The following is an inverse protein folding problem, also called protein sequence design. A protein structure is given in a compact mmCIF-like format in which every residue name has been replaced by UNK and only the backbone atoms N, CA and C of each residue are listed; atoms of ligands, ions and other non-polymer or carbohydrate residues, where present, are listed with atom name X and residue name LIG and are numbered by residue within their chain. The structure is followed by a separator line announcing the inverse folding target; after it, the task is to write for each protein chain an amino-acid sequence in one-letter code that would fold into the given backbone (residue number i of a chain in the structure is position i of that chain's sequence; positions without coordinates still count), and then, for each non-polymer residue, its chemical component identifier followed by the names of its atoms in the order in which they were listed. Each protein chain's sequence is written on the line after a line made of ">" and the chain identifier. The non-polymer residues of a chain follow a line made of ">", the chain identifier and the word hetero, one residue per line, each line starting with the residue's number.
data_IF_399236915493
#
_entry.id   IF_399236915493
#
_cell.length_a   1.000
_cell.length_b   1.000
_cell.length_c   1.000
_cell.angle_alpha   90.00
_cell.angle_beta   90.00
_cell.angle_gamma   90.00
#
_symmetry.space_group_name_H-M   'P 1'
#
loop_
_entity.id
_entity.type
_entity.pdbx_description
1 polymer ?
#
# COMPACT_ATOMS: atom_id res chain seq x y z
N UNK A 1 -38.17 16.21 -1.99
CA UNK A 1 -38.19 15.40 -0.79
C UNK A 1 -37.47 16.81 0.34
N UNK A 2 -37.24 17.08 1.39
CA UNK A 2 -36.55 17.47 2.31
C UNK A 2 -35.23 16.38 2.91
N UNK A 3 -34.67 16.98 2.55
CA UNK A 3 -33.21 15.90 3.17
C UNK A 3 -33.05 16.98 4.82
N UNK A 4 -33.62 16.17 5.91
CA UNK A 4 -33.41 16.65 7.24
C UNK A 4 -31.75 16.44 7.74
N UNK A 5 -31.08 18.17 7.75
CA UNK A 5 -29.42 17.78 7.98
C UNK A 5 -29.29 17.14 10.08
N UNK A 6 -28.31 17.61 10.39
CA UNK A 6 -28.22 16.90 11.83
C UNK A 6 -28.29 18.09 12.71
N UNK A 7 -28.03 19.16 12.18
CA UNK A 7 -28.03 20.43 12.35
C UNK A 7 -30.29 20.68 12.86
N UNK A 8 -31.05 20.48 11.98
CA UNK A 8 -32.42 20.56 11.11
C UNK A 8 -33.03 19.62 13.36
N UNK A 9 -32.37 18.89 12.99
CA UNK A 9 -32.67 17.59 13.95
C UNK A 9 -32.52 18.00 14.80
N UNK A 10 -31.14 18.65 15.33
CA UNK A 10 -30.84 19.34 17.04
C UNK A 10 -32.07 20.52 17.43
N UNK A 11 -31.82 21.33 16.33
CA UNK A 11 -32.72 22.23 16.71
C UNK A 11 -34.33 22.11 16.80
N UNK A 12 -34.86 21.18 15.95
CA UNK A 12 -36.64 20.64 16.51
C UNK A 12 -36.48 20.11 17.90
N UNK A 13 -35.29 19.26 18.11
CA UNK A 13 -35.52 18.60 19.21
C UNK A 13 -35.06 19.68 20.41
N UNK A 14 -34.54 20.36 20.41
CA UNK A 14 -34.37 21.72 21.48
C UNK A 14 -35.81 22.47 21.32
N UNK A 15 -36.34 22.46 20.62
CA UNK A 15 -38.22 23.18 20.34
C UNK A 15 -38.40 22.12 21.14
N UNK A 16 -38.81 20.71 20.83
CA UNK A 16 -39.54 19.67 21.02
C UNK A 16 -39.49 19.07 22.71
N UNK A 17 -38.26 19.83 23.19
CA UNK A 17 -37.78 19.49 24.82
C UNK A 17 -38.33 20.67 25.80
N UNK A 18 -38.50 21.42 25.27
CA UNK A 18 -39.14 22.88 25.59
C UNK A 18 -40.39 22.85 25.92
N UNK A 19 -41.06 22.63 24.64
CA UNK A 19 -42.69 21.82 24.66
C UNK A 19 -43.09 20.95 25.27
N UNK A 20 -42.08 20.02 25.52
CA UNK A 20 -42.58 18.71 26.65
C UNK A 20 -42.35 19.63 27.72
N UNK A 21 -41.25 20.21 28.20
CA UNK A 21 -41.03 20.63 29.73
C UNK A 21 -42.36 21.78 29.95
N UNK A 22 -42.74 22.33 28.99
CA UNK A 22 -43.43 23.65 29.34
C UNK A 22 -44.76 22.67 29.99
N UNK A 23 -45.70 21.94 28.77
CA UNK A 23 -46.53 20.51 28.78
C UNK A 23 -46.53 20.31 29.99
N UNK A 24 -45.37 19.69 30.40
CA UNK A 24 -45.58 18.87 31.79
C UNK A 24 -45.62 19.91 32.93
N UNK A 25 -44.79 20.82 33.51
CA UNK A 25 -45.09 21.89 34.13
C UNK A 25 -46.50 22.17 34.75
N UNK A 26 -47.11 22.40 33.33
CA UNK A 26 -48.53 22.68 32.96
C UNK A 26 -49.57 21.44 34.00
N UNK A 27 -49.18 20.41 33.21
CA UNK A 27 -49.98 19.08 34.44
C UNK A 27 -49.27 19.32 35.79
N UNK A 28 -48.37 19.42 35.73
CA UNK A 28 -47.75 18.94 36.87
C UNK A 28 -48.60 20.26 38.05
N UNK A 29 -48.83 21.73 37.73
CA UNK A 29 -49.27 22.54 38.31
C UNK A 29 -50.72 22.16 38.66
N UNK A 30 -51.55 21.58 37.13
CA UNK A 30 -52.80 21.35 37.29
C UNK A 30 -53.13 20.05 38.28
N UNK A 31 -52.65 19.32 38.37
CA UNK A 31 -52.35 18.03 39.58
C UNK A 31 -52.14 18.49 40.86
N UNK A 32 -51.36 19.15 40.88
CA UNK A 32 -50.96 19.75 42.51
C UNK A 32 -52.09 20.48 42.96
N UNK A 33 -52.26 21.55 42.32
CA UNK A 33 -53.90 22.44 41.89
C UNK A 33 -55.05 21.08 42.92
N UNK A 34 -54.97 20.65 41.65
CA UNK A 34 -56.34 19.42 41.93
C UNK A 34 -56.19 18.67 43.52
N UNK A 35 -54.80 18.11 43.96
CA UNK A 35 -54.93 17.54 45.48
C UNK A 35 -55.11 18.66 46.19
N UNK A 36 -54.85 19.66 46.28
CA UNK A 36 -55.12 21.03 47.10
C UNK A 36 -56.70 21.05 47.10
N UNK A 37 -57.52 20.95 46.16
CA UNK A 37 -59.09 21.22 46.20
C UNK A 37 -59.61 19.94 46.60
N UNK A 38 -59.13 19.03 46.10
CA UNK A 38 -59.26 17.53 47.34
C UNK A 38 -59.51 17.61 48.65
N UNK A 39 -57.92 17.88 49.16
CA UNK A 39 -57.71 18.21 50.44
C UNK A 39 -58.38 18.97 51.02
N UNK A 40 -58.94 20.20 50.68
CA UNK A 40 -59.86 21.98 50.98
C UNK A 40 -61.70 21.03 50.65
N UNK A 41 -61.96 19.43 50.28
CA UNK A 41 -63.22 19.29 50.08
C UNK A 41 -63.73 20.06 49.08
N UNK A 42 -62.73 20.60 48.05
CA UNK A 42 -63.58 22.01 46.89
C UNK A 42 -63.83 20.67 46.58
N UNK A 43 -65.12 20.01 45.79
CA UNK A 43 -65.16 19.54 44.36
C UNK A 43 -65.60 19.94 43.57
N UNK A 44 -65.74 21.22 43.45
CA UNK A 44 -66.23 22.35 42.04
C UNK A 44 -64.85 22.29 41.41
N UNK A 45 -63.99 23.34 42.44
CA UNK A 45 -62.92 23.40 41.61
C UNK A 45 -62.27 21.95 41.35
N UNK A 46 -61.86 20.90 42.30
CA UNK A 46 -61.65 19.90 41.72
C UNK A 46 -62.08 18.94 40.62
N UNK A 47 -63.27 19.07 40.00
CA UNK A 47 -63.63 18.42 39.13
C UNK A 47 -63.17 19.46 37.63
N UNK A 48 -63.30 20.36 37.72
CA UNK A 48 -62.57 22.13 36.87
C UNK A 48 -61.03 21.15 36.18
N UNK A 49 -60.25 21.34 37.50
CA UNK A 49 -58.81 20.78 37.69
C UNK A 49 -58.73 19.73 37.68
N UNK A 50 -59.72 18.36 37.35
CA UNK A 50 -59.29 17.34 36.61
C UNK A 50 -59.83 17.59 35.63
N UNK A 51 -60.73 18.16 34.85
CA UNK A 51 -60.88 18.23 33.46
C UNK A 51 -59.84 18.73 32.43
N UNK A 52 -59.04 19.61 33.11
CA UNK A 52 -58.37 20.19 32.94
C UNK A 52 -56.65 19.60 32.49
N UNK A 53 -55.77 18.72 33.72
CA UNK A 53 -55.79 17.62 33.82
C UNK A 53 -55.78 16.40 32.62
N UNK A 54 -56.59 15.87 32.86
CA UNK A 54 -57.62 15.04 31.34
C UNK A 54 -56.88 15.47 30.20
N UNK A 55 -56.89 16.40 29.81
CA UNK A 55 -57.25 17.51 28.64
C UNK A 55 -55.51 17.51 28.43
N UNK A 56 -54.69 17.92 28.93
CA UNK A 56 -53.65 18.48 29.13
C UNK A 56 -52.54 16.63 28.86
N UNK A 57 -53.03 15.49 29.36
CA UNK A 57 -52.02 14.24 29.39
C UNK A 57 -52.12 13.92 28.12
N UNK A 58 -53.06 14.03 27.11
CA UNK A 58 -52.37 13.63 25.80
C UNK A 58 -51.57 13.98 24.87
N UNK A 59 -51.33 15.99 25.38
CA UNK A 59 -50.32 16.52 24.52
C UNK A 59 -49.05 16.21 25.09
N UNK A 60 -49.19 16.22 26.85
CA UNK A 60 -48.11 15.64 27.20
C UNK A 60 -46.86 14.56 26.70
N UNK A 61 -47.77 13.33 26.55
CA UNK A 61 -47.39 11.92 25.87
C UNK A 61 -46.93 12.60 24.42
N UNK A 62 -47.83 12.83 23.79
CA UNK A 62 -47.13 13.47 22.24
C UNK A 62 -46.28 14.07 22.29
N UNK A 63 -45.67 14.92 23.37
CA UNK A 63 -44.65 16.01 23.10
C UNK A 63 -43.60 15.16 23.72
N UNK A 64 -43.20 14.83 24.46
CA UNK A 64 -42.62 13.59 25.12
C UNK A 64 -42.17 12.06 24.13
N UNK A 65 -43.31 11.39 23.22
CA UNK A 65 -42.93 10.71 22.19
C UNK A 65 -41.81 11.39 21.28
N UNK A 66 -42.23 12.66 20.65
CA UNK A 66 -41.94 13.29 20.01
C UNK A 66 -40.06 13.82 20.26
N UNK A 67 -40.03 13.85 21.22
CA UNK A 67 -38.57 13.51 22.27
C UNK A 67 -37.75 12.67 21.83
N UNK A 68 -38.48 11.50 22.15
CA UNK A 68 -38.03 10.69 22.14
C UNK A 68 -37.60 10.13 20.51
N UNK A 69 -38.28 10.34 19.67
CA UNK A 69 -38.27 10.08 18.34
C UNK A 69 -37.09 10.73 17.60
N UNK A 70 -37.14 12.11 17.96
CA UNK A 70 -36.14 12.86 17.61
C UNK A 70 -34.49 12.78 18.06
N UNK A 71 -34.89 11.90 19.48
CA UNK A 71 -33.11 11.55 19.98
C UNK A 71 -32.82 9.95 19.06
N UNK A 72 -33.74 9.42 19.23
CA UNK A 72 -33.30 8.54 18.21
C UNK A 72 -33.21 8.24 16.67
N UNK A 73 -33.42 9.32 16.24
CA UNK A 73 -32.95 10.18 15.15
C UNK A 73 -31.84 10.66 14.46
N UNK A 74 -31.40 11.59 15.79
CA UNK A 74 -30.36 11.98 15.95
C UNK A 74 -29.24 11.05 16.00
N UNK A 75 -29.33 10.11 16.90
CA UNK A 75 -28.54 8.58 16.97
C UNK A 75 -28.05 8.21 15.72
N UNK A 76 -28.92 7.46 15.27
CA UNK A 76 -29.12 6.98 13.85
C UNK A 76 -27.99 7.43 13.07
N UNK A 77 -28.56 9.19 12.70
CA UNK A 77 -27.84 9.58 11.65
C UNK A 77 -26.41 9.99 12.40
N UNK A 78 -26.42 10.26 13.57
CA UNK A 78 -24.67 9.69 13.84
C UNK A 78 -23.51 9.14 13.75
N UNK A 79 -24.44 7.98 13.97
CA UNK A 79 -23.98 6.40 13.81
C UNK A 79 -23.94 5.96 12.32
N UNK A 80 -25.08 6.75 11.30
CA UNK A 80 -24.61 6.51 9.73
C UNK A 80 -23.41 7.36 9.37
N UNK A 81 -23.15 8.57 9.67
CA UNK A 81 -22.04 9.40 9.17
C UNK A 81 -21.04 8.85 9.83
N UNK A 82 -20.80 8.19 11.05
CA UNK A 82 -19.46 7.03 11.67
C UNK A 82 -19.38 5.96 10.58
N UNK A 83 -20.19 5.45 9.95
CA UNK A 83 -20.14 4.27 9.11
C UNK A 83 -19.68 4.67 7.84
N UNK A 84 -20.40 5.89 7.57
CA UNK A 84 -19.61 6.22 6.09
C UNK A 84 -18.45 6.93 6.20
N UNK A 85 -17.97 7.74 7.27
CA UNK A 85 -16.58 7.63 7.47
C UNK A 85 -15.59 7.05 7.47
N UNK A 86 -16.11 5.66 8.57
CA UNK A 86 -15.28 4.43 8.12
C UNK A 86 -15.10 3.34 6.87
N UNK A 87 -16.36 3.73 6.63
CA UNK A 87 -16.08 3.14 5.24
C UNK A 87 -15.14 4.04 4.23
N UNK A 88 -15.04 5.27 4.20
CA UNK A 88 -14.66 6.10 3.13
C UNK A 88 -12.82 6.20 3.53
N UNK A 89 -12.51 5.89 4.68
CA UNK A 89 -11.41 5.80 4.80
C UNK A 89 -10.37 4.27 5.02
N UNK A 90 -11.43 3.17 4.95
CA UNK A 90 -10.99 1.97 4.77
C UNK A 90 -10.63 2.03 3.14
N UNK A 91 -11.93 2.89 2.82
CA UNK A 91 -11.33 2.98 0.62
C UNK A 91 -10.39 3.21 0.54
N UNK A 92 -9.62 4.42 1.17
CA UNK A 92 -8.91 5.37 0.90
C UNK A 92 -7.61 4.24 1.22
N UNK A 93 -7.66 3.35 2.30
CA UNK A 93 -6.42 2.95 2.81
C UNK A 93 -6.17 1.67 1.43
N UNK A 94 -7.45 1.03 1.12
CA UNK A 94 -7.47 0.15 0.06
C UNK A 94 -6.46 0.66 -1.33
N UNK A 95 -7.39 1.52 -1.34
CA UNK A 95 -6.56 2.62 -2.85
C UNK A 95 -4.92 3.08 -2.61
N UNK A 96 -4.53 3.29 -1.50
CA UNK A 96 -3.24 3.68 -0.99
C UNK A 96 -2.10 2.44 -1.31
N UNK A 97 -2.84 1.02 -0.66
CA UNK A 97 -2.63 -0.05 -0.53
C UNK A 97 -2.05 -0.31 -2.04
N UNK A 98 -3.16 -0.52 -2.36
CA UNK A 98 -3.16 -0.62 -4.25
C UNK A 98 -1.63 -0.39 -4.97
N UNK A 99 -1.90 0.99 -4.68
CA UNK A 99 -0.79 2.10 -5.58
C UNK A 99 0.83 1.82 -5.00
N UNK A 100 0.71 1.35 -3.73
CA UNK A 100 2.25 0.76 -3.25
C UNK A 100 2.47 -0.37 -3.88
N UNK A 101 1.60 -1.27 -4.11
CA UNK A 101 1.79 -2.42 -4.27
C UNK A 101 2.39 -2.52 -6.23
N UNK A 102 1.35 -1.60 -6.44
CA UNK A 102 1.37 -1.68 -8.08
C UNK A 102 3.01 -0.95 -8.64
N UNK A 103 3.02 0.04 -7.53
CA UNK A 103 4.43 0.86 -7.62
C UNK A 103 5.81 0.18 -7.19
N UNK A 104 5.67 -0.48 -6.24
CA UNK A 104 6.79 -2.36 -6.40
C UNK A 104 6.65 -2.93 -7.33
N UNK A 105 5.42 -3.34 -8.01
CA UNK A 105 5.76 -4.49 -8.67
C UNK A 105 6.39 -3.69 -10.15
N UNK A 106 5.99 -2.10 -10.30
CA UNK A 106 6.61 -1.37 -11.62
C UNK A 106 8.37 -1.78 -11.68
N UNK A 107 9.02 -1.09 -10.39
CA UNK A 107 10.04 -0.76 -9.67
C UNK A 107 10.72 -2.53 -9.70
N UNK A 108 9.77 -3.28 -9.52
CA UNK A 108 10.90 -4.69 -9.39
C UNK A 108 11.30 -5.20 -10.81
N UNK A 109 10.06 -5.03 -11.74
CA UNK A 109 10.31 -5.40 -13.02
C UNK A 109 11.18 -4.30 -13.78
N UNK A 110 11.72 -3.00 -13.63
CA UNK A 110 12.61 -2.14 -13.92
C UNK A 110 14.04 -2.88 -13.24
N UNK A 111 14.15 -3.18 -12.70
CA UNK A 111 15.24 -3.86 -11.25
C UNK A 111 16.01 -5.10 -12.53
N UNK A 112 14.30 -5.77 -12.87
CA UNK A 112 14.88 -7.13 -13.32
C UNK A 112 15.57 -6.92 -14.70
N UNK A 113 15.00 -6.49 -15.46
CA UNK A 113 15.12 -5.80 -16.47
C UNK A 113 16.67 -4.96 -16.76
N UNK A 114 16.86 -4.48 -15.62
CA UNK A 114 18.48 -3.57 -15.49
C UNK A 114 19.43 -4.65 -15.26
N UNK A 115 18.64 -5.99 -14.47
CA UNK A 115 19.90 -7.05 -14.27
C UNK A 115 20.08 -7.62 -15.10
N UNK A 116 18.91 -8.07 -16.23
CA UNK A 116 18.92 -9.23 -17.47
C UNK A 116 20.10 -8.18 -18.34
N UNK A 117 20.23 -6.69 -18.68
CA UNK A 117 20.78 -5.80 -19.54
C UNK A 117 22.46 -6.06 -18.59
N UNK A 118 22.82 -5.90 -17.49
CA UNK A 118 23.95 -6.09 -17.21
C UNK A 118 24.24 -7.54 -16.98
N UNK A 119 23.29 -8.67 -16.72
CA UNK A 119 24.37 -9.97 -17.25
C UNK A 119 24.33 -10.16 -18.81
N UNK A 120 23.50 -9.53 -19.73
CA UNK A 120 24.09 -9.78 -20.90
C UNK A 120 24.75 -9.19 -21.69
N UNK A 121 25.13 -7.76 -21.16
CA UNK A 121 26.47 -7.16 -21.41
C UNK A 121 27.82 -7.58 -20.71
N UNK A 122 27.68 -8.57 -19.45
CA UNK A 122 28.99 -9.24 -18.93
C UNK A 122 29.33 -10.48 -19.98
N UNK A 123 28.12 -10.88 -20.15
CA UNK A 123 28.18 -12.38 -21.10
C UNK A 123 29.30 -12.00 -22.22
N UNK A 124 28.40 -10.75 -23.06
CA UNK A 124 29.34 -10.34 -24.44
C UNK A 124 30.58 -9.80 -24.40
N UNK A 125 31.04 -9.26 -22.70
CA UNK A 125 32.40 -9.20 -22.58
C UNK A 125 33.16 -10.61 -22.46
N UNK A 126 32.70 -11.90 -22.17
CA UNK A 126 33.52 -12.34 -21.33
C UNK A 126 33.72 -13.59 -22.48
N UNK A 127 32.40 -13.17 -23.57
CA UNK A 127 32.75 -13.59 -25.00
C UNK A 127 34.02 -12.67 -25.73
N UNK A 128 34.01 -11.82 -25.61
CA UNK A 128 34.92 -11.06 -25.98
C UNK A 128 36.72 -11.28 -26.02
N UNK A 129 36.60 -11.35 -24.49
CA UNK A 129 37.83 -11.45 -24.12
C UNK A 129 38.55 -13.30 -24.09
N UNK A 130 37.43 -13.99 -24.21
CA UNK A 130 38.03 -15.83 -24.92
C UNK A 130 38.09 -15.63 -26.44
N UNK A 131 37.18 -14.66 -27.18
CA UNK A 131 38.40 -14.44 -28.45
C UNK A 131 39.41 -13.67 -28.58
N UNK A 132 39.59 -12.69 -27.55
CA UNK A 132 41.00 -12.44 -27.54
C UNK A 132 41.64 -12.94 -26.96
N UNK A 133 41.68 -14.03 -26.19
CA UNK A 133 42.51 -14.65 -25.78
C UNK A 133 42.98 -15.88 -26.83
N UNK A 134 41.97 -16.37 -27.63
CA UNK A 134 42.17 -17.10 -28.43
C UNK A 134 43.53 -16.41 -29.84
N UNK A 135 43.23 -15.08 -30.24
CA UNK A 135 43.91 -14.50 -30.76
C UNK A 135 45.25 -14.59 -30.39
N UNK A 136 45.80 -14.35 -28.97
CA UNK A 136 47.00 -14.23 -28.15
C UNK A 136 47.59 -15.22 -28.36
N UNK A 137 46.83 -16.55 -28.41
CA UNK A 137 47.13 -18.08 -28.58
C UNK A 137 48.00 -18.38 -29.80
N UNK A 138 46.89 -17.61 -30.63
CA UNK A 138 47.28 -17.63 -32.25
C UNK A 138 48.51 -17.09 -32.50
N UNK A 139 48.52 -15.88 -32.20
CA UNK A 139 49.71 -15.45 -32.21
C UNK A 139 51.18 -16.15 -31.35
N UNK A 140 51.02 -16.40 -30.49
CA UNK A 140 51.80 -17.22 -29.83
C UNK A 140 52.67 -18.24 -30.73
N UNK A 141 51.41 -19.07 -31.26
CA UNK A 141 51.53 -20.03 -31.88
C UNK A 141 52.02 -20.07 -33.30
N UNK A 142 52.03 -18.91 -34.12
CA UNK A 142 52.90 -18.17 -34.91
C UNK A 142 54.15 -17.84 -34.86
N UNK A 143 54.65 -17.03 -33.99
CA UNK A 143 55.50 -16.59 -32.95
C UNK A 143 56.41 -18.31 -33.21
N UNK A 144 55.83 -19.12 -32.34
CA UNK A 144 56.79 -20.48 -32.80
C UNK A 144 56.77 -21.36 -33.82
N UNK A 145 56.57 -21.22 -34.57
CA UNK A 145 56.08 -21.31 -35.92
C UNK A 145 57.66 -21.04 -37.03
N UNK A 146 57.15 -19.47 -36.89
CA UNK A 146 58.69 -18.55 -37.49
C UNK A 146 60.04 -19.17 -36.73
N UNK A 147 60.14 -19.31 -35.54
CA UNK A 147 61.36 -19.56 -34.75
C UNK A 147 61.41 -20.98 -35.19
N UNK A 148 60.93 -21.90 -35.63
CA UNK A 148 61.19 -23.37 -36.49
C UNK A 148 61.72 -23.29 -37.29
N UNK A 149 60.84 -22.53 -38.25
CA UNK A 149 61.19 -22.32 -39.74
C UNK A 149 62.58 -21.47 -39.60
N UNK A 150 62.85 -20.53 -39.04
CA UNK A 150 63.99 -19.48 -38.69
C UNK A 150 65.56 -20.41 -38.20
N UNK A 151 65.32 -21.40 -37.36
CA UNK A 151 65.97 -22.63 -37.14
C UNK A 151 66.55 -23.51 -38.22
N UNK A 152 65.26 -23.98 -38.95
CA UNK A 152 65.63 -25.13 -40.06
C UNK A 152 66.36 -24.41 -41.16
N UNK A 153 65.98 -23.17 -41.19
CA UNK A 153 67.09 -22.37 -42.51
C UNK A 153 68.39 -22.49 -41.88
N UNK A 154 68.43 -21.72 -40.87
CA UNK A 154 69.65 -21.88 -40.46
C UNK A 154 70.87 -23.28 -40.53
N UNK A 155 70.09 -24.55 -40.02
CA UNK A 155 70.59 -25.81 -40.23
C UNK A 155 70.76 -26.09 -41.66
N UNK A 156 70.08 -26.01 -42.73
CA UNK A 156 70.08 -25.54 -44.21
C UNK A 156 71.16 -24.99 -44.75
N UNK A 157 71.59 -24.10 -43.99
CA UNK A 157 72.69 -23.27 -44.23
C UNK A 157 73.82 -23.83 -44.06
N UNK A 158 73.80 -24.46 -43.10
CA UNK A 158 75.32 -25.37 -42.62
C UNK A 158 75.31 -24.41 -40.88
N UNK A 159 74.69 -23.27 -40.54
CA UNK A 159 75.24 -22.39 -39.44
C UNK A 159 74.82 -23.16 -37.82
N UNK A 160 74.03 -24.13 -37.95
CA UNK A 160 73.42 -24.85 -36.56
C UNK A 160 73.75 -26.15 -37.03
N UNK A 161 73.94 -26.91 -36.12
CA UNK A 161 73.36 -28.31 -36.21
C UNK A 161 72.16 -28.80 -35.88
N UNK A 162 71.46 -29.44 -36.23
CA UNK A 162 70.28 -30.31 -36.04
C UNK A 162 69.95 -30.56 -34.25
N UNK A 163 69.28 -29.42 -33.55
CA UNK A 163 68.88 -29.55 -32.41
C UNK A 163 67.34 -30.40 -32.01
N UNK A 164 67.67 -31.30 -31.03
CA UNK A 164 65.80 -31.99 -30.79
C UNK A 164 65.30 -30.95 -30.03
N UNK A 165 65.97 -29.84 -29.43
CA UNK A 165 64.98 -29.15 -28.49
C UNK A 165 64.99 -27.65 -29.35
N UNK A 166 63.86 -27.42 -29.82
CA UNK A 166 63.24 -26.24 -30.10
C UNK A 166 62.47 -25.81 -29.02
N UNK A 167 62.74 -24.63 -28.54
CA UNK A 167 62.11 -24.10 -27.21
C UNK A 167 61.21 -23.01 -28.40
N UNK A 168 59.82 -23.21 -28.21
CA UNK A 168 58.69 -22.42 -28.76
C UNK A 168 57.98 -21.54 -27.22
N UNK A 169 57.82 -20.16 -27.78
CA UNK A 169 56.97 -19.34 -27.11
C UNK A 169 56.08 -19.73 -26.21
N UNK A 170 55.78 -19.82 -24.90
CA UNK A 170 54.46 -20.80 -24.42
C UNK A 170 54.13 -19.77 -23.04
N UNK A 171 54.93 -18.17 -23.89
CA UNK A 171 54.30 -17.20 -22.16
C UNK A 171 53.12 -17.05 -21.86
N UNK A 172 52.16 -17.00 -22.86
CA UNK A 172 50.62 -16.78 -23.34
C UNK A 172 49.83 -17.76 -22.90
N UNK A 173 50.01 -19.21 -22.94
CA UNK A 173 49.88 -20.00 -22.48
C UNK A 173 50.13 -20.86 -20.71
N UNK A 174 50.97 -20.34 -20.64
CA UNK A 174 51.44 -20.22 -19.32
C UNK A 174 51.13 -19.80 -17.97
N UNK A 175 50.41 -18.08 -18.88
CA UNK A 175 49.54 -17.08 -18.12
C UNK A 175 48.07 -18.01 -17.62
N UNK A 176 47.63 -18.19 -19.11
CA UNK A 176 46.17 -18.76 -18.79
C UNK A 176 46.03 -20.32 -17.95
N UNK A 177 47.19 -21.05 -18.16
CA UNK A 177 47.01 -21.95 -16.79
C UNK A 177 47.43 -21.85 -15.45
N UNK A 178 48.49 -20.50 -15.27
CA UNK A 178 48.31 -19.98 -14.23
C UNK A 178 47.21 -19.05 -13.39
N UNK A 179 45.91 -18.67 -14.68
CA UNK A 179 45.15 -18.19 -14.33
C UNK A 179 44.17 -18.39 -13.97
N UNK A 180 42.74 -19.30 -13.06
CA UNK A 180 41.84 -20.51 -13.63
C UNK A 180 41.00 -19.01 -13.88
N UNK A 181 40.49 -18.05 -13.58
CA UNK A 181 39.49 -17.47 -14.39
C UNK A 181 40.03 -17.40 -16.03
N UNK A 182 40.59 -16.93 -16.35
CA UNK A 182 41.05 -16.78 -17.59
C UNK A 182 41.08 -18.34 -18.97
N UNK A 183 41.42 -19.60 -18.16
CA UNK A 183 40.95 -20.99 -18.40
C UNK A 183 39.38 -20.72 -18.29
N UNK A 184 39.17 -21.02 -17.38
CA UNK A 184 37.32 -20.35 -17.56
C UNK A 184 36.87 -20.10 -18.18
N UNK A 185 37.39 -18.91 -18.95
CA UNK A 185 36.45 -18.10 -19.54
C UNK A 185 37.01 -18.81 -21.04
N UNK A 186 38.21 -18.91 -21.37
CA UNK A 186 38.23 -20.25 -22.99
C UNK A 186 37.36 -21.35 -22.43
N UNK A 187 37.33 -22.45 -21.73
CA UNK A 187 36.85 -23.98 -21.38
C UNK A 187 35.41 -23.62 -22.28
N UNK A 188 34.73 -22.26 -21.41
CA UNK A 188 33.07 -22.14 -21.54
C UNK A 188 32.75 -21.45 -22.83
N UNK A 189 33.87 -21.54 -23.69
CA UNK A 189 33.46 -20.25 -24.95
C UNK A 189 33.85 -21.33 -25.82
N UNK A 190 34.53 -22.81 -25.50
CA UNK A 190 34.49 -23.70 -26.73
C UNK A 190 33.31 -24.69 -26.52
#
# INVERSE_FOLDING_TARGET
>A
MATMTATDISEQLGKARREAADLRMQLDQAEGELAQAVEAKDYSRADELKRRADDLRPHVLLAESSVTALQDAAAALDEHHRKEHATALEKERQERFGALRDAAAAAEREAVDEAERFLTETKAHIAAAAESLRAALGAEARAGLARREGQQAAIDAGWEQPSMYVSVPNRVQAHIDTDQLLAEILRRTT
#
